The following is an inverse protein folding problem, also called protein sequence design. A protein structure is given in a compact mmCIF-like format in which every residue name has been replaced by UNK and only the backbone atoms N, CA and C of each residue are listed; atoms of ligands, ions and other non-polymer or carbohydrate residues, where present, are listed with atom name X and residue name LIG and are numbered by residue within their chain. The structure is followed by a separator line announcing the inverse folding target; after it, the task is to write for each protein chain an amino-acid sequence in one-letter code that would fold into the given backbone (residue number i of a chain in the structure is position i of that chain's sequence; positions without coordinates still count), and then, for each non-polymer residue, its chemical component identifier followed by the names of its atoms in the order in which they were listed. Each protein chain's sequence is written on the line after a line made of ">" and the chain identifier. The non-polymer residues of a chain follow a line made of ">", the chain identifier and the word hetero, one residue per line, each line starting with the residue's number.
data_IF_176005510991
#
_entry.id   IF_176005510991
#
_cell.length_a   1.000
_cell.length_b   1.000
_cell.length_c   1.000
_cell.angle_alpha   90.00
_cell.angle_beta   90.00
_cell.angle_gamma   90.00
#
_symmetry.space_group_name_H-M   'P 1'
#
loop_
_entity.id
_entity.type
_entity.pdbx_description
1 polymer ?
#
# COMPACT_ATOMS: atom_id res chain seq x y z
N UNK A 1 -7.77 -13.35 16.26
CA UNK A 1 -7.35 -12.74 14.98
C UNK A 1 -7.77 -12.05 14.21
N UNK A 2 -7.17 -11.09 13.70
CA UNK A 2 -8.10 -10.04 12.19
C UNK A 2 -7.38 -10.52 11.38
N UNK A 3 -8.04 -10.59 9.88
CA UNK A 3 -8.10 -10.90 8.69
C UNK A 3 -8.24 -10.67 8.08
N UNK A 4 -7.22 -10.34 6.64
CA UNK A 4 -8.03 -9.75 5.79
C UNK A 4 -7.87 -10.86 4.91
N UNK A 5 -8.89 -10.12 3.63
CA UNK A 5 -9.52 -11.69 2.25
C UNK A 5 -9.27 -10.41 1.46
N UNK A 6 -8.64 -10.46 -0.15
CA UNK A 6 -8.58 -10.04 -0.87
C UNK A 6 -9.45 -10.63 -2.17
N UNK A 7 -9.69 -9.88 -3.36
CA UNK A 7 -9.89 -10.60 -4.60
C UNK A 7 -9.53 -9.86 -5.52
N UNK A 8 -9.20 -10.02 -6.74
CA UNK A 8 -9.13 -8.99 -8.06
C UNK A 8 -10.49 -9.91 -8.67
N UNK A 9 -10.74 -8.51 -8.78
CA UNK A 9 -12.17 -8.58 -9.38
C UNK A 9 -12.03 -8.49 -11.60
N UNK A 10 -11.26 -7.45 -11.70
CA UNK A 10 -10.66 -7.28 -13.13
C UNK A 10 -9.43 -7.38 -13.36
N UNK A 11 -8.54 -8.18 -14.49
CA UNK A 11 -7.14 -8.17 -14.84
C UNK A 11 -6.91 -7.23 -16.50
N UNK A 12 -6.70 -6.68 -16.12
CA UNK A 12 -6.23 -6.12 -18.14
C UNK A 12 -4.66 -5.48 -18.08
N UNK A 13 -4.83 -5.33 -19.63
CA UNK A 13 -3.35 -4.85 -19.69
C UNK A 13 -2.43 -3.85 -18.54
N UNK A 14 -2.66 -2.95 -18.33
CA UNK A 14 -2.67 -1.39 -17.43
C UNK A 14 -2.98 -1.65 -16.39
N UNK A 15 -4.25 -2.00 -15.85
CA UNK A 15 -4.91 -1.96 -14.64
C UNK A 15 -5.28 -3.47 -14.20
N UNK A 16 -5.18 -3.06 -12.55
CA UNK A 16 -5.99 -4.14 -11.92
C UNK A 16 -7.17 -3.60 -11.09
N UNK A 17 -8.50 -4.20 -10.69
CA UNK A 17 -9.07 -4.07 -9.97
C UNK A 17 -9.22 -4.78 -8.50
N UNK A 18 -9.83 -4.49 -7.46
CA UNK A 18 -9.84 -5.38 -6.22
C UNK A 18 -10.49 -5.26 -5.72
N UNK A 19 -11.24 -6.02 -4.58
CA UNK A 19 -11.82 -5.65 -3.81
C UNK A 19 -11.49 -6.68 -2.15
N UNK A 20 -11.64 -5.42 -0.45
CA UNK A 20 -11.38 -6.73 0.06
C UNK A 20 -12.29 -6.28 1.35
N UNK A 21 -11.76 -7.57 2.21
CA UNK A 21 -12.64 -6.90 3.45
C UNK A 21 -11.93 -7.76 4.87
N UNK A 22 -11.80 -7.17 5.91
CA UNK A 22 -11.10 -7.16 7.04
C UNK A 22 -12.05 -7.79 8.10
N UNK A 23 -11.53 -9.32 8.11
CA UNK A 23 -12.64 -9.72 9.30
C UNK A 23 -12.31 -9.77 10.70
N UNK A 24 -13.08 -9.62 11.38
CA UNK A 24 -12.83 -10.18 12.92
C UNK A 24 -12.82 -11.77 12.96
N UNK A 25 -12.35 -12.39 14.86
CA UNK A 25 -12.37 -13.40 14.85
C UNK A 25 -13.32 -14.41 15.14
N UNK A 26 -14.31 -13.72 14.90
CA UNK A 26 -15.87 -14.45 14.54
C UNK A 26 -15.82 -14.84 12.91
N UNK A 27 -15.58 -13.80 12.30
CA UNK A 27 -15.50 -14.06 10.89
C UNK A 27 -16.84 -13.03 10.13
N UNK A 28 -16.85 -12.48 11.66
CA UNK A 28 -17.99 -10.91 10.69
C UNK A 28 -17.03 -9.94 10.14
N UNK A 29 -17.76 -9.25 9.43
CA UNK A 29 -16.63 -8.07 8.48
C UNK A 29 -16.74 -6.87 9.44
N UNK A 30 -15.45 -6.62 9.29
CA UNK A 30 -15.30 -4.78 10.27
C UNK A 30 -15.49 -4.02 9.37
N UNK A 31 -14.82 -4.38 8.03
CA UNK A 31 -14.51 -3.25 7.10
C UNK A 31 -14.60 -3.72 5.72
N UNK A 32 -15.25 -3.21 4.55
CA UNK A 32 -14.87 -3.56 2.73
C UNK A 32 -14.14 -2.46 2.41
N UNK A 33 -13.83 -2.72 1.10
CA UNK A 33 -13.10 -1.55 0.53
C UNK A 33 -12.93 -2.34 -1.04
N UNK A 34 -12.67 -1.47 -1.76
CA UNK A 34 -12.55 -1.56 -3.17
C UNK A 34 -11.37 -0.85 -3.63
N UNK A 35 -10.65 -1.38 -4.72
CA UNK A 35 -9.41 -0.63 -5.08
C UNK A 35 -9.04 -0.73 -6.34
N UNK A 36 -8.29 -0.06 -7.20
CA UNK A 36 -7.99 -0.05 -8.81
C UNK A 36 -6.26 0.67 -8.80
N UNK A 37 -5.69 -0.20 -9.17
CA UNK A 37 -4.36 -0.01 -9.39
C UNK A 37 -3.53 -0.02 -11.00
N UNK A 38 -2.36 0.71 -11.20
CA UNK A 38 -2.13 0.82 -12.75
C UNK A 38 -0.86 -0.24 -12.57
N UNK A 39 -0.53 -1.25 -12.95
CA UNK A 39 0.83 -1.34 -13.59
C UNK A 39 1.42 -0.58 -14.11
N UNK A 40 3.12 -0.51 -14.12
CA UNK A 40 4.04 0.26 -14.25
C UNK A 40 5.33 -0.57 -14.53
N UNK A 41 6.01 -0.33 -15.55
CA UNK A 41 7.66 -0.55 -14.78
C UNK A 41 8.43 0.10 -13.70
N UNK A 42 9.26 -0.26 -12.65
CA UNK A 42 10.09 0.40 -11.56
C UNK A 42 10.49 1.43 -12.43
N UNK A 43 11.05 1.99 -13.28
CA UNK A 43 11.46 3.18 -14.17
C UNK A 43 10.31 3.81 -14.30
N UNK A 44 8.98 3.77 -14.32
CA UNK A 44 8.16 4.40 -14.19
C UNK A 44 7.68 5.07 -13.41
N UNK A 45 8.25 4.54 -11.90
CA UNK A 45 7.10 4.63 -10.79
C UNK A 45 8.86 5.50 -9.62
N UNK A 46 9.89 5.03 -9.99
CA UNK A 46 11.30 5.48 -9.81
C UNK A 46 12.94 5.69 -10.28
N UNK A 47 13.87 6.21 -9.50
CA UNK A 47 15.02 5.94 -11.08
C UNK A 47 15.66 5.13 -9.90
N UNK A 48 17.00 4.74 -9.93
CA UNK A 48 17.88 3.62 -9.49
C UNK A 48 18.39 4.40 -8.31
N UNK A 49 18.33 5.64 -7.90
CA UNK A 49 18.53 5.64 -6.67
C UNK A 49 17.42 5.02 -5.38
N UNK A 50 16.68 5.11 -5.81
CA UNK A 50 15.69 4.54 -4.75
C UNK A 50 15.47 2.63 -4.83
N UNK A 51 16.99 1.94 -5.84
CA UNK A 51 16.76 0.74 -5.94
C UNK A 51 17.86 0.40 -4.82
N UNK A 52 18.25 1.06 -4.58
CA UNK A 52 19.85 0.85 -3.19
C UNK A 52 18.98 1.23 -2.24
N UNK A 53 19.62 0.56 -1.08
CA UNK A 53 19.21 0.59 0.30
C UNK A 53 19.68 1.45 1.04
N UNK A 54 19.57 2.54 0.02
CA UNK A 54 19.99 3.93 0.77
C UNK A 54 19.15 4.75 1.53
N UNK A 55 19.71 5.07 2.89
CA UNK A 55 19.07 6.12 3.85
C UNK A 55 19.26 7.31 3.39
N UNK A 56 18.24 8.08 3.07
CA UNK A 56 18.38 9.61 2.53
C UNK A 56 18.33 10.59 4.19
N UNK A 57 19.69 11.56 4.33
CA UNK A 57 19.58 12.42 5.48
C UNK A 57 18.37 13.28 5.03
N UNK A 58 17.72 13.62 6.44
CA UNK A 58 16.37 14.24 6.39
C UNK A 58 17.12 16.20 6.60
N UNK A 59 17.12 16.62 5.83
CA UNK A 59 17.47 17.89 5.92
C UNK A 59 16.72 18.94 6.24
N UNK A 60 15.61 18.34 7.13
CA UNK A 60 14.49 19.03 7.62
C UNK A 60 15.13 19.39 8.75
N UNK A 61 14.43 20.86 9.47
CA UNK A 61 14.88 21.12 10.96
C UNK A 61 13.92 20.00 11.82
N UNK A 62 14.82 19.81 12.61
CA UNK A 62 14.24 18.91 13.67
C UNK A 62 12.94 19.62 14.78
N UNK A 63 11.97 18.87 14.97
CA UNK A 63 11.09 19.69 16.13
C UNK A 63 11.89 19.36 17.38
N UNK A 64 11.71 20.70 18.02
CA UNK A 64 11.89 20.62 19.31
C UNK A 64 11.40 19.89 20.30
N UNK A 65 10.46 19.31 19.74
CA UNK A 65 9.47 18.13 20.76
C UNK A 65 8.72 17.18 19.79
N UNK A 66 8.35 16.18 20.07
CA UNK A 66 7.36 15.02 19.66
C UNK A 66 6.11 14.50 20.90
N UNK A 67 5.16 15.07 20.99
CA UNK A 67 4.04 14.10 21.81
C UNK A 67 4.32 12.88 21.70
N UNK A 68 4.41 11.95 22.25
CA UNK A 68 4.07 10.55 22.04
C UNK A 68 2.66 9.87 22.55
#
# INVERSE_FOLDING_TARGET
>A
EVRCVARVTRDSSRVFEGTGEILLADGSVAVQGSGRYLKRSLEGITDARFLEREWFTDRREKPESVDL
#
